data_IF_426026309781
#
_entry.id   IF_426026309781
#
_cell.length_a   1.000
_cell.length_b   1.000
_cell.length_c   1.000
_cell.angle_alpha   90.00
_cell.angle_beta   90.00
_cell.angle_gamma   90.00
#
_symmetry.space_group_name_H-M   'P 1'
#
loop_
_entity.id
_entity.type
_entity.pdbx_description
1 polymer ?
#
# COMPACT_ATOMS: atom_id res chain seq x y z
N UNK A 1 -44.23 -12.19 6.49
CA UNK A 1 -43.09 -13.20 5.50
C UNK A 1 -42.57 -12.43 4.15
N UNK A 2 -43.17 -12.05 3.45
CA UNK A 2 -42.57 -11.56 1.95
C UNK A 2 -41.53 -10.07 2.62
N UNK A 3 -41.79 -9.40 3.39
CA UNK A 3 -40.44 -8.78 3.66
C UNK A 3 -39.44 -8.94 4.33
N UNK A 4 -39.30 -10.31 4.79
CA UNK A 4 -38.43 -10.95 5.66
C UNK A 4 -37.73 -11.46 4.11
N UNK A 5 -38.48 -12.62 3.29
CA UNK A 5 -37.40 -12.76 2.44
C UNK A 5 -36.47 -11.73 1.19
N UNK A 6 -37.51 -10.67 1.35
CA UNK A 6 -36.81 -9.74 0.44
C UNK A 6 -35.55 -9.21 0.83
N UNK A 7 -35.40 -9.20 2.81
CA UNK A 7 -34.06 -8.40 3.15
C UNK A 7 -33.00 -9.65 3.23
N UNK A 8 -33.67 -11.22 3.47
CA UNK A 8 -32.31 -12.20 2.97
C UNK A 8 -31.62 -12.29 1.87
N UNK A 9 -32.39 -12.11 0.83
CA UNK A 9 -32.36 -11.75 -0.46
C UNK A 9 -31.32 -10.73 -0.84
N UNK A 10 -31.73 -9.43 -0.13
CA UNK A 10 -30.88 -8.49 -0.51
C UNK A 10 -29.29 -8.54 0.88
N UNK A 11 -29.15 -9.07 1.84
CA UNK A 11 -28.13 -9.54 2.38
C UNK A 11 -27.28 -10.92 1.33
N UNK A 12 -27.89 -11.67 0.91
CA UNK A 12 -27.04 -12.30 -0.06
C UNK A 12 -26.15 -11.43 -1.11
N UNK A 13 -27.11 -10.89 -1.72
CA UNK A 13 -26.72 -9.86 -2.66
C UNK A 13 -25.30 -9.13 -2.37
N UNK A 14 -25.74 -8.42 -1.20
CA UNK A 14 -24.61 -7.57 -0.73
C UNK A 14 -22.86 -8.23 -0.47
N UNK A 15 -23.22 -9.23 0.19
CA UNK A 15 -22.18 -10.23 0.31
C UNK A 15 -21.44 -11.00 -0.94
N UNK A 16 -22.35 -11.53 -1.98
CA UNK A 16 -21.64 -11.90 -3.00
C UNK A 16 -21.58 -10.74 -3.77
N UNK A 17 -22.08 -9.21 -4.19
CA UNK A 17 -21.29 -8.19 -4.80
C UNK A 17 -19.99 -7.74 -4.07
N UNK A 18 -19.72 -8.30 -2.39
CA UNK A 18 -18.56 -7.81 -1.72
C UNK A 18 -17.40 -8.78 -2.20
N UNK A 19 -17.78 -10.03 -2.19
CA UNK A 19 -17.01 -11.03 -3.13
C UNK A 19 -16.53 -10.81 -4.21
N UNK A 20 -17.39 -10.15 -5.28
CA UNK A 20 -17.13 -9.94 -6.99
C UNK A 20 -16.52 -8.86 -6.86
N UNK A 21 -16.75 -7.42 -6.11
CA UNK A 21 -15.81 -6.52 -5.86
C UNK A 21 -14.71 -6.55 -5.54
N UNK A 22 -13.99 -7.51 -4.65
CA UNK A 22 -12.19 -8.40 -4.59
C UNK A 22 -12.01 -7.10 -5.07
N UNK A 23 -11.94 -6.36 -4.33
CA UNK A 23 -10.59 -4.95 -4.24
C UNK A 23 -9.13 -5.68 -4.05
N UNK A 24 -9.02 -6.63 -4.17
CA UNK A 24 -7.63 -7.01 -3.93
C UNK A 24 -6.74 -5.91 -4.27
N UNK A 25 -6.54 -5.16 -3.39
CA UNK A 25 -5.41 -4.25 -3.91
C UNK A 25 -3.99 -4.81 -4.17
N UNK A 26 -4.01 -5.11 -5.00
CA UNK A 26 -2.52 -5.16 -5.72
C UNK A 26 -1.48 -4.66 -5.33
N UNK A 27 -0.66 -5.16 -4.49
CA UNK A 27 0.70 -3.91 -3.67
C UNK A 27 1.51 -4.74 -3.04
N UNK A 28 2.32 -3.49 -2.26
CA UNK A 28 3.46 -4.53 -1.65
C UNK A 28 3.84 -3.47 -0.59
N UNK A 29 4.71 -3.80 0.87
CA UNK A 29 5.35 -2.64 2.14
C UNK A 29 6.76 -2.04 1.03
N UNK A 30 6.72 -1.50 1.02
CA UNK A 30 8.10 -0.84 0.45
C UNK A 30 8.67 -0.53 1.73
N UNK A 31 10.01 -0.75 1.55
CA UNK A 31 11.52 -1.16 2.41
C UNK A 31 12.80 0.06 2.44
N UNK A 32 12.97 0.30 3.47
CA UNK A 32 13.90 1.50 3.14
C UNK A 32 15.10 1.08 3.46
N UNK A 33 16.44 2.07 4.16
CA UNK A 33 17.65 1.27 3.74
C UNK A 33 18.35 0.18 4.43
N UNK A 34 17.27 -0.35 5.48
CA UNK A 34 17.62 -0.96 6.63
C UNK A 34 16.56 -2.49 6.81
N UNK A 35 15.73 -2.63 5.28
CA UNK A 35 14.99 -3.80 4.93
C UNK A 35 13.73 -3.49 5.47
N UNK A 36 13.91 -1.85 6.33
CA UNK A 36 12.77 -2.22 7.33
C UNK A 36 11.75 -1.42 6.61
N UNK A 37 10.04 -1.97 7.14
CA UNK A 37 8.93 -1.09 6.67
C UNK A 37 8.90 0.27 7.12
N UNK A 38 7.83 0.86 6.70
CA UNK A 38 7.82 2.13 7.35
C UNK A 38 6.15 2.05 7.88
N UNK A 39 6.49 2.41 9.07
CA UNK A 39 5.81 1.95 10.41
C UNK A 39 4.52 3.71 10.04
N UNK A 40 3.09 3.03 10.52
CA UNK A 40 2.09 3.90 10.57
C UNK A 40 1.27 3.14 11.59
N UNK A 41 0.25 4.38 12.11
CA UNK A 41 -0.07 4.49 13.59
C UNK A 41 -1.78 4.06 13.23
N UNK A 42 -2.27 4.64 11.95
CA UNK A 42 -3.78 4.38 12.18
C UNK A 42 -3.88 3.90 10.61
N UNK A 43 -4.53 2.46 10.57
CA UNK A 43 -5.28 1.94 9.42
C UNK A 43 -6.07 2.63 8.34
N UNK A 44 -5.96 2.39 7.16
CA UNK A 44 -6.47 3.50 6.26
C UNK A 44 -6.32 4.92 5.93
N UNK A 45 -6.74 5.37 5.03
CA UNK A 45 -5.51 6.92 4.44
C UNK A 45 -4.90 7.13 5.29
N UNK A 46 -3.19 7.57 5.12
CA UNK A 46 -2.28 8.55 6.06
C UNK A 46 -1.64 9.07 4.59
N UNK A 47 -1.08 10.56 4.96
CA UNK A 47 -0.59 10.98 3.82
C UNK A 47 0.76 10.72 4.02
N UNK A 48 1.38 10.54 5.27
CA UNK A 48 3.08 9.80 4.94
C UNK A 48 2.86 8.72 4.04
N UNK A 49 2.08 7.63 4.03
CA UNK A 49 1.98 6.65 2.93
C UNK A 49 1.95 6.94 2.10
N UNK A 50 1.05 7.83 1.90
CA UNK A 50 1.01 8.59 0.30
C UNK A 50 2.41 8.73 0.02
N UNK A 51 3.18 10.11 0.60
CA UNK A 51 4.02 10.43 0.33
C UNK A 51 5.65 8.80 -0.08
N UNK A 52 5.93 8.61 1.12
CA UNK A 52 5.94 7.21 0.69
C UNK A 52 6.12 6.38 -0.25
N UNK A 53 4.94 6.50 -0.64
CA UNK A 53 4.62 5.50 -2.21
C UNK A 53 4.83 6.15 -3.52
N UNK A 54 4.57 7.37 -3.08
CA UNK A 54 5.34 8.38 -3.98
C UNK A 54 7.06 8.25 -4.30
N UNK A 55 7.57 8.40 -3.23
CA UNK A 55 9.01 8.60 -3.01
C UNK A 55 9.42 6.87 -3.58
N UNK A 56 8.88 5.72 -3.61
CA UNK A 56 8.81 4.44 -4.19
C UNK A 56 8.65 4.70 -5.74
N UNK A 57 8.27 5.25 -6.62
CA UNK A 57 7.87 5.55 -7.68
C UNK A 57 6.91 4.50 -8.07
N UNK A 58 5.64 5.17 -7.11
CA UNK A 58 4.31 4.45 -6.92
C UNK A 58 3.41 5.97 -6.69
N UNK A 59 1.80 5.44 -6.79
CA UNK A 59 0.75 6.55 -6.86
C UNK A 59 0.54 6.47 -5.58
N UNK A 60 -0.44 5.59 -4.81
CA UNK A 60 -1.28 5.60 -3.85
C UNK A 60 -0.32 4.75 -2.76
N UNK A 61 -0.83 5.22 -1.71
CA UNK A 61 -0.29 4.61 -0.33
C UNK A 61 -1.29 5.14 0.49
N UNK A 62 -1.09 3.82 1.20
CA UNK A 62 -2.30 3.97 2.99
C UNK A 62 -1.39 2.75 4.20
N UNK A 63 -1.81 3.40 5.25
CA UNK A 63 -1.89 2.66 6.16
C UNK A 63 -2.02 1.56 6.25
N UNK A 64 -1.98 -0.05 6.18
CA UNK A 64 -2.24 -1.41 6.48
C UNK A 64 -1.37 -2.26 7.60
N UNK A 65 -1.90 -2.98 8.37
CA UNK A 65 -1.02 -3.57 9.31
C UNK A 65 -0.13 -2.92 10.25
N UNK A 66 -0.04 -1.93 10.79
CA UNK A 66 0.87 -0.35 11.01
C UNK A 66 2.16 -0.41 10.33
N UNK A 67 1.87 -0.68 9.18
CA UNK A 67 2.67 -0.13 7.89
C UNK A 67 2.45 0.36 6.85
N UNK A 68 3.28 1.06 6.05
CA UNK A 68 2.82 1.98 4.71
C UNK A 68 2.55 0.46 3.65
N UNK A 69 1.42 0.59 3.37
CA UNK A 69 0.85 -0.69 1.61
C UNK A 69 0.98 0.52 0.31
N UNK A 70 1.83 0.00 -0.58
CA UNK A 70 1.58 0.85 -1.87
C UNK A 70 0.86 -0.05 -3.07
N UNK A 71 -0.07 0.29 -3.48
CA UNK A 71 -0.86 -0.02 -4.32
C UNK A 71 -0.19 -0.03 -5.82
N UNK A 72 -0.09 -1.15 -6.43
CA UNK A 72 0.29 -1.72 -8.00
C UNK A 72 2.06 -1.35 -7.85
N UNK A 73 2.32 -1.74 -6.76
CA UNK A 73 4.13 -1.35 -6.38
C UNK A 73 4.42 -3.02 -6.93
N UNK A 74 5.68 -2.74 -8.19
CA UNK A 74 6.29 -4.12 -8.75
C UNK A 74 7.45 -4.21 -7.25
N UNK A 75 7.82 -4.90 -7.86
CA UNK A 75 9.41 -5.89 -7.21
C UNK A 75 10.28 -4.67 -7.26
N UNK A 76 10.69 -4.07 -7.89
CA UNK A 76 11.73 -3.20 -8.40
C UNK A 76 11.61 -1.71 -7.87
N UNK A 77 10.30 -2.18 -7.25
CA UNK A 77 9.88 -0.67 -6.75
C UNK A 77 9.73 -0.35 -5.08
N UNK A 78 9.83 -1.90 -4.59
CA UNK A 78 10.49 -2.01 -3.16
C UNK A 78 11.21 -1.05 -2.55
N UNK A 79 12.35 -1.66 -2.62
CA UNK A 79 13.99 -0.37 -2.49
C UNK A 79 14.12 0.16 -3.53
N UNK A 80 13.29 0.71 -4.51
CA UNK A 80 13.73 2.27 -5.33
C UNK A 80 14.27 3.27 -4.72
N UNK A 81 13.71 3.87 -3.38
CA UNK A 81 14.03 4.65 -2.82
C UNK A 81 15.42 4.60 -1.67
N UNK A 82 15.85 3.28 -1.16
CA UNK A 82 17.15 3.03 -0.80
C UNK A 82 18.18 3.09 -2.01
N UNK A 83 17.88 2.49 -3.02
CA UNK A 83 18.93 2.17 -4.01
C UNK A 83 19.40 3.86 -4.23
N UNK A 84 17.93 5.06 -5.10
CA UNK A 84 18.80 6.04 -5.19
C UNK A 84 19.76 6.94 -4.19
N UNK A 85 19.09 6.68 -2.83
CA UNK A 85 19.40 7.47 -1.83
C UNK A 85 21.35 6.51 -1.89
N UNK A 86 21.78 5.29 -2.06
CA UNK A 86 23.10 4.50 -2.03
C UNK A 86 23.50 5.47 -3.00
N UNK A 87 23.14 5.43 -3.87
CA UNK A 87 23.95 5.95 -5.32
C UNK A 87 24.15 7.34 -5.30
N UNK A 88 23.43 7.66 -4.18
CA UNK A 88 23.66 9.39 -4.11
C UNK A 88 25.00 9.47 -2.88
N UNK A 89 24.86 8.68 -2.21
CA UNK A 89 26.18 8.37 -1.27
C UNK A 89 27.57 8.31 -1.80
N UNK A 90 27.47 6.87 -2.78
CA UNK A 90 28.56 6.78 -3.35
C UNK A 90 29.15 7.85 -4.14
N UNK A 91 28.33 8.90 -4.85
CA UNK A 91 28.84 9.97 -5.41
C UNK A 91 28.98 11.29 -4.92
N UNK A 92 28.63 11.27 -3.62
CA UNK A 92 29.15 12.14 -2.63
C UNK A 92 30.98 12.03 -2.11
N UNK A 93 30.49 10.44 -2.43
CA UNK A 93 32.31 10.17 -1.56
C UNK A 93 33.44 10.06 -2.71
N UNK A 94 32.52 9.79 -3.73
CA UNK A 94 33.76 10.22 -4.92
C UNK A 94 34.40 11.85 -5.12
N UNK A 95 33.43 12.59 -4.75
CA UNK A 95 33.79 14.22 -5.12
C UNK A 95 34.10 14.71 -3.25
N UNK A 96 34.36 14.03 -2.54
CA UNK A 96 35.24 14.51 -1.34
C UNK A 96 36.55 13.86 -1.51
#
# INVERSE_FOLDING_TARGET
MKNIVVLLAVAVLFNLLRKSLGIVFSGKYPLNRNNLKYDCSTNGYNPYCETICKLHNTKTGFCQYNSCFCEKMTEENVKFLAGIKDMCDKRLDELS
#
